data_IF_913359550421
#
_entry.id   IF_913359550421
#
_cell.length_a   1.000
_cell.length_b   1.000
_cell.length_c   1.000
_cell.angle_alpha   90.00
_cell.angle_beta   90.00
_cell.angle_gamma   90.00
#
_symmetry.space_group_name_H-M   'P 1'
#
loop_
_entity.id
_entity.type
_entity.pdbx_description
1 polymer ?
#
# COMPACT_ATOMS: atom_id res chain seq x y z
N UNK A 1 1.05 -9.67 -6.83
CA UNK A 1 1.50 -8.96 -6.29
C UNK A 1 1.60 -7.71 -6.91
N UNK A 2 2.03 -7.86 -7.88
CA UNK A 2 2.67 -6.37 -8.67
C UNK A 2 1.84 -5.95 -9.11
N UNK A 3 0.30 -6.64 -9.36
CA UNK A 3 -0.30 -5.62 -9.76
C UNK A 3 -1.54 -5.41 -9.24
N UNK A 4 -1.88 -5.55 -7.96
CA UNK A 4 -2.25 -4.86 -6.44
C UNK A 4 -1.75 -3.80 -6.84
N UNK A 5 -0.77 -3.93 -6.28
CA UNK A 5 0.45 -3.24 -5.72
C UNK A 5 -0.20 -1.65 -6.81
N UNK A 6 -0.01 -1.42 -8.07
CA UNK A 6 0.37 -0.51 -9.10
C UNK A 6 -1.35 -0.48 -8.82
N UNK A 7 -1.82 -1.12 -8.66
CA UNK A 7 -3.57 -1.15 -9.02
C UNK A 7 -4.15 0.13 -7.90
N UNK A 8 -3.57 -0.09 -6.89
CA UNK A 8 -3.84 0.57 -5.38
C UNK A 8 -3.03 2.43 -5.84
N UNK A 9 -2.54 2.70 -6.19
CA UNK A 9 -1.65 3.83 -6.78
C UNK A 9 -2.52 4.37 -7.56
N UNK A 10 -2.37 3.53 -8.69
CA UNK A 10 -2.67 4.38 -10.08
C UNK A 10 -4.22 4.29 -10.10
N UNK A 11 -5.03 3.57 -9.91
CA UNK A 11 -6.58 3.60 -9.60
C UNK A 11 -6.86 3.95 -8.21
N UNK A 12 -6.57 3.09 -7.48
CA UNK A 12 -7.51 3.63 -6.04
C UNK A 12 -6.86 4.92 -5.19
N UNK A 13 -5.56 5.63 -4.99
CA UNK A 13 -5.49 6.62 -4.72
C UNK A 13 -6.27 8.06 -5.31
N UNK A 14 -5.84 7.39 -7.05
CA UNK A 14 -6.48 8.47 -7.68
C UNK A 14 -8.43 8.87 -7.70
N UNK A 15 -8.97 7.78 -7.37
CA UNK A 15 -10.16 7.68 -7.11
C UNK A 15 -10.46 8.34 -5.71
N UNK A 16 -10.09 8.21 -5.13
CA UNK A 16 -10.14 9.52 -3.52
C UNK A 16 -10.26 10.36 -4.37
N UNK A 17 -9.49 11.21 -4.64
CA UNK A 17 -8.88 12.40 -5.16
C UNK A 17 -9.55 13.34 -6.18
N UNK A 18 -10.50 12.03 -7.43
CA UNK A 18 -11.16 12.35 -8.23
C UNK A 18 -12.71 12.33 -7.23
N UNK A 19 -12.85 11.42 -6.70
CA UNK A 19 -14.26 11.66 -6.22
C UNK A 19 -13.88 12.84 -5.09
N UNK A 20 -13.21 13.22 -4.10
CA UNK A 20 -13.22 14.46 -3.54
C UNK A 20 -13.57 16.00 -4.37
N UNK A 21 -12.77 15.48 -5.81
CA UNK A 21 -13.21 17.00 -6.65
C UNK A 21 -14.18 17.16 -7.17
N UNK A 22 -14.94 15.89 -7.36
CA UNK A 22 -16.23 15.74 -8.22
C UNK A 22 -17.20 16.37 -7.46
N UNK A 23 -17.55 16.36 -5.92
CA UNK A 23 -18.62 15.81 -4.88
C UNK A 23 -18.08 17.13 -4.32
N UNK A 24 -16.83 17.61 -4.04
CA UNK A 24 -16.67 18.94 -2.89
C UNK A 24 -15.62 19.86 -4.14
N UNK A 25 -15.32 19.72 -4.64
CA UNK A 25 -14.31 20.29 -6.07
C UNK A 25 -12.77 21.21 -5.35
N UNK A 26 -12.68 19.73 -4.55
CA UNK A 26 -11.29 19.90 -3.68
C UNK A 26 -10.17 20.04 -4.75
N UNK A 27 -9.28 20.47 -4.63
CA UNK A 27 -8.21 20.23 -5.65
C UNK A 27 -7.06 19.13 -4.88
N UNK A 28 -7.09 19.20 -3.63
CA UNK A 28 -5.70 18.99 -3.22
C UNK A 28 -6.50 17.57 -2.00
N UNK A 29 -6.03 16.27 -1.70
CA UNK A 29 -6.16 16.19 -0.02
C UNK A 29 -4.79 16.24 0.51
N UNK A 30 -5.14 16.54 1.68
CA UNK A 30 -4.05 17.35 2.47
C UNK A 30 -4.23 15.78 3.37
N UNK A 31 -2.56 15.01 3.81
CA UNK A 31 -1.96 14.42 4.92
C UNK A 31 -2.25 14.49 5.91
N UNK A 32 -2.19 13.61 7.03
CA UNK A 32 -1.52 14.33 8.37
C UNK A 32 -0.26 14.20 9.03
N UNK A 33 0.18 14.84 9.47
CA UNK A 33 1.28 14.53 10.20
C UNK A 33 1.65 12.80 10.75
N UNK A 34 0.41 12.50 11.21
CA UNK A 34 0.96 10.99 11.42
C UNK A 34 0.66 10.04 10.76
N UNK A 35 0.97 10.57 9.44
CA UNK A 35 0.98 9.38 8.36
C UNK A 35 2.84 9.20 7.76
N UNK A 36 3.60 9.87 8.57
CA UNK A 36 4.67 10.40 8.28
C UNK A 36 5.61 8.75 8.68
N UNK A 37 5.19 8.19 9.68
CA UNK A 37 5.09 6.63 9.95
C UNK A 37 5.37 5.41 8.46
N UNK A 38 4.39 5.79 8.47
CA UNK A 38 3.49 5.07 6.68
C UNK A 38 4.65 5.38 5.40
N UNK A 39 4.41 6.94 5.58
CA UNK A 39 5.69 7.37 4.24
C UNK A 39 7.40 6.75 4.60
N UNK A 40 7.37 6.85 5.96
CA UNK A 40 9.03 6.40 6.07
C UNK A 40 9.14 5.40 5.61
N UNK A 41 8.15 4.17 6.54
CA UNK A 41 8.77 2.62 5.76
C UNK A 41 8.00 2.15 4.32
N UNK A 42 7.30 3.06 3.53
CA UNK A 42 6.91 2.83 2.60
C UNK A 42 8.18 3.00 1.43
N UNK A 43 8.89 4.43 1.90
CA UNK A 43 10.63 4.37 1.15
C UNK A 43 11.20 3.55 1.38
N UNK A 44 11.67 2.92 2.69
CA UNK A 44 12.53 1.92 3.20
C UNK A 44 12.25 0.92 2.25
N UNK A 45 10.56 0.69 2.01
CA UNK A 45 10.36 -0.99 0.97
C UNK A 45 10.58 -0.35 -0.14
N UNK A 46 10.31 0.84 -0.66
CA UNK A 46 10.56 1.43 -2.16
C UNK A 46 12.36 1.09 -2.73
N UNK A 47 13.05 1.48 -1.79
CA UNK A 47 14.52 1.52 -2.02
C UNK A 47 15.04 -0.26 -1.88
N UNK A 48 14.36 -0.34 -0.98
CA UNK A 48 15.10 -2.14 -0.94
C UNK A 48 14.53 -2.84 -2.17
N UNK A 49 12.92 -2.42 -2.52
CA UNK A 49 12.36 -3.62 -3.69
C UNK A 49 13.10 -3.22 -4.97
N UNK A 50 14.35 -2.30 -4.95
CA UNK A 50 14.88 -2.41 -6.28
C UNK A 50 16.31 -2.96 -6.65
N UNK A 51 16.64 -3.47 -5.35
CA UNK A 51 17.66 -4.62 -5.43
C UNK A 51 17.30 -6.18 -5.50
N UNK A 52 15.97 -6.56 -5.91
CA UNK A 52 15.07 -7.37 -5.87
C UNK A 52 15.61 -7.91 -8.06
N UNK A 53 14.87 -6.94 -8.71
CA UNK A 53 15.35 -6.63 -10.17
C UNK A 53 16.83 -6.69 -10.24
N UNK A 54 17.73 -6.42 -9.22
CA UNK A 54 19.47 -6.88 -9.84
C UNK A 54 19.77 -8.11 -9.46
N UNK A 55 18.54 -8.28 -8.78
CA UNK A 55 19.39 -10.14 -8.14
C UNK A 55 18.58 -11.18 -8.76
N UNK A 56 17.29 -10.71 -9.50
CA UNK A 56 16.79 -11.46 -10.45
C UNK A 56 16.06 -13.02 -9.74
N UNK A 57 15.65 -12.77 -7.88
CA UNK A 57 15.10 -13.34 -7.23
C UNK A 57 14.73 -12.72 -6.09
N UNK A 58 13.63 -13.71 -5.76
CA UNK A 58 13.10 -13.11 -3.88
C UNK A 58 13.52 -14.09 -3.31
N UNK A 59 14.29 -14.22 -2.10
CA UNK A 59 14.59 -15.32 -1.20
C UNK A 59 14.76 -14.73 0.62
N UNK A 60 14.74 -15.53 1.01
CA UNK A 60 14.17 -15.47 2.31
C UNK A 60 14.85 -14.45 3.46
N UNK A 61 15.85 -13.98 2.56
CA UNK A 61 17.15 -12.47 3.35
C UNK A 61 16.06 -11.50 3.08
N UNK A 62 15.76 -11.75 1.75
CA UNK A 62 14.37 -10.60 1.40
C UNK A 62 13.19 -10.32 2.13
N UNK A 63 12.44 -11.53 2.63
CA UNK A 63 11.45 -11.60 3.68
C UNK A 63 11.99 -11.08 5.09
N UNK A 64 12.91 -11.49 5.07
CA UNK A 64 13.31 -10.85 6.84
C UNK A 64 13.50 -9.21 6.85
N UNK A 65 14.32 -9.32 5.97
CA UNK A 65 14.15 -7.02 5.33
C UNK A 65 13.01 -7.07 5.42
N UNK A 66 11.69 -7.16 3.82
CA UNK A 66 11.03 -6.81 3.99
C UNK A 66 9.92 -6.92 5.33
N UNK A 67 9.87 -8.20 5.69
CA UNK A 67 8.89 -8.27 7.04
C UNK A 67 9.39 -7.20 8.36
N UNK A 68 11.20 -7.01 9.05
CA UNK A 68 11.51 -6.11 9.73
C UNK A 68 10.92 -4.74 9.22
N UNK A 69 10.81 -4.28 7.95
CA UNK A 69 10.22 -2.71 8.23
C UNK A 69 8.81 -2.86 8.25
N UNK A 70 7.94 -3.97 8.27
CA UNK A 70 6.36 -4.15 7.99
C UNK A 70 6.32 -4.41 9.64
N UNK A 71 7.26 -5.16 10.32
CA UNK A 71 7.11 -4.82 11.94
C UNK A 71 7.35 -3.53 12.51
N UNK A 72 8.56 -2.88 11.85
CA UNK A 72 8.60 -1.34 12.61
C UNK A 72 7.66 -0.80 12.37
N UNK A 73 7.25 -0.65 11.40
CA UNK A 73 5.86 0.12 10.53
C UNK A 73 4.72 -0.31 11.91
N UNK A 74 4.15 -1.69 11.87
CA UNK A 74 3.00 -1.72 13.08
C UNK A 74 3.79 -1.41 14.05
N UNK A 75 4.98 -1.71 15.08
CA UNK A 75 5.52 -1.09 16.19
C UNK A 75 4.93 0.44 16.02
N UNK A 76 5.42 0.55 15.07
CA UNK A 76 5.00 2.86 15.04
C UNK A 76 3.36 2.95 15.49
N UNK A 77 2.60 2.09 14.03
CA UNK A 77 1.47 2.30 14.50
C UNK A 77 0.81 2.61 15.62
N UNK A 78 0.94 1.22 16.33
CA UNK A 78 0.56 0.61 17.61
C UNK A 78 0.95 2.37 18.77
N UNK A 79 2.02 3.16 18.42
CA UNK A 79 1.86 4.30 19.23
C UNK A 79 1.65 5.46 19.17
N UNK A 80 0.89 5.32 18.22
CA UNK A 80 -0.16 6.36 17.99
C UNK A 80 -1.02 6.60 18.34
N UNK A 81 -1.50 7.92 18.74
CA UNK A 81 -2.75 8.30 19.57
C UNK A 81 -3.90 7.93 18.47
N UNK A 82 -4.77 6.67 19.12
CA UNK A 82 -6.03 6.32 18.87
C UNK A 82 -7.54 6.86 19.19
N UNK A 83 -7.76 7.72 18.25
CA UNK A 83 -8.65 7.97 17.61
C UNK A 83 -10.19 7.42 17.92
N UNK A 84 -11.27 7.66 18.96
CA UNK A 84 -12.39 6.34 18.76
C UNK A 84 -12.82 6.63 17.46
N UNK A 85 -13.69 5.36 16.59
CA UNK A 85 -13.65 5.69 15.15
C UNK A 85 -15.28 6.11 15.43
N UNK A 86 -15.95 6.73 14.56
CA UNK A 86 -17.50 6.88 14.20
C UNK A 86 -17.66 5.88 13.77
N UNK A 87 -18.77 4.89 14.41
CA UNK A 87 -19.18 4.00 14.68
C UNK A 87 -20.51 4.16 13.60
N UNK A 88 -20.29 3.42 12.40
CA UNK A 88 -21.28 3.42 11.57
C UNK A 88 -21.70 2.33 10.65
N UNK A 89 -23.09 1.92 10.23
CA UNK A 89 -23.87 1.03 9.87
C UNK A 89 -23.29 -0.58 10.76
N UNK A 90 -23.12 -1.48 10.16
CA UNK A 90 -23.45 -2.96 10.76
C UNK A 90 -22.16 -2.82 11.67
N UNK A 91 -21.08 -1.97 11.90
CA UNK A 91 -20.20 -1.83 13.05
C UNK A 91 -20.76 -0.94 14.27
N UNK A 92 -21.92 -0.55 14.24
CA UNK A 92 -22.53 0.51 15.00
C UNK A 92 -23.73 -0.41 15.97
N UNK A 93 -24.15 -1.89 14.65
CA UNK A 93 -24.96 -2.24 15.10
C UNK A 93 -24.84 -3.11 16.16
N UNK A 94 -23.35 -4.12 15.83
CA UNK A 94 -22.33 -4.76 16.70
C UNK A 94 -22.13 -3.96 18.35
N UNK A 95 -21.71 -2.50 17.81
CA UNK A 95 -21.36 -1.94 19.27
C UNK A 95 -22.42 -1.95 20.25
N UNK A 96 -23.63 -1.85 19.62
CA UNK A 96 -24.98 -1.63 20.53
C UNK A 96 -25.26 -3.24 21.56
N UNK A 97 -24.76 -3.85 21.56
CA UNK A 97 -24.60 -5.57 21.86
C UNK A 97 -24.20 -5.75 23.12
N UNK A 98 -24.14 -5.97 24.20
CA UNK A 98 -23.52 -6.13 25.24
C UNK A 98 -22.10 -6.73 25.20
N UNK A 99 -21.13 -6.65 26.19
CA UNK A 99 -19.94 -6.88 26.14
C UNK A 99 -19.70 -8.43 25.20
N UNK A 100 -20.43 -9.39 25.89
CA UNK A 100 -20.20 -11.63 25.55
C UNK A 100 -20.51 -11.27 24.09
N UNK A 101 -21.76 -11.05 23.93
CA UNK A 101 -22.49 -11.24 22.60
C UNK A 101 -22.14 -10.37 21.46
N UNK A 102 -21.50 -9.03 22.17
CA UNK A 102 -21.13 -8.06 20.78
C UNK A 102 -19.51 -9.32 20.15
N UNK A 103 -18.55 -9.88 21.47
CA UNK A 103 -17.34 -10.14 20.95
C UNK A 103 -17.67 -11.84 20.78
N UNK A 104 -18.43 -12.45 20.47
CA UNK A 104 -18.61 -13.54 20.15
C UNK A 104 -19.22 -13.34 18.50
N UNK A 105 -20.10 -12.26 18.64
CA UNK A 105 -20.22 -12.09 16.95
C UNK A 105 -19.22 -11.62 16.58
N UNK A 106 -18.25 -10.71 16.81
CA UNK A 106 -17.20 -10.24 15.85
C UNK A 106 -16.24 -11.63 15.74
N UNK A 107 -15.89 -11.95 16.24
CA UNK A 107 -15.22 -13.40 16.54
C UNK A 107 -15.78 -14.57 15.51
N UNK A 108 -16.83 -14.57 15.89
CA UNK A 108 -17.97 -15.39 14.49
C UNK A 108 -17.67 -14.73 13.01
N UNK A 109 -18.09 -13.33 13.17
CA UNK A 109 -17.75 -13.22 11.64
C UNK A 109 -16.33 -13.28 11.57
N UNK A 110 -14.84 -13.00 12.04
CA UNK A 110 -13.38 -13.20 11.35
C UNK A 110 -13.65 -14.55 11.38
N UNK A 111 -13.84 -15.40 11.66
CA UNK A 111 -14.33 -16.90 11.53
C UNK A 111 -14.49 -17.00 10.30
N UNK A 112 -15.45 -16.78 10.69
CA UNK A 112 -16.70 -17.47 9.28
C UNK A 112 -15.74 -16.52 8.01
N UNK A 113 -15.85 -15.37 7.51
CA UNK A 113 -14.71 -14.46 6.71
C UNK A 113 -13.39 -15.50 6.44
N UNK A 114 -12.63 -15.36 7.21
CA UNK A 114 -11.46 -16.33 7.31
C UNK A 114 -11.61 -17.93 6.96
N UNK A 115 -12.41 -18.17 7.20
CA UNK A 115 -12.38 -19.48 6.42
C UNK A 115 -13.05 -19.56 5.33
N UNK A 116 -14.15 -18.38 4.90
CA UNK A 116 -14.43 -18.30 3.89
C UNK A 116 -13.31 -18.08 2.36
N UNK A 117 -12.71 -17.26 2.91
CA UNK A 117 -11.86 -16.79 1.91
C UNK A 117 -10.75 -18.31 1.86
N UNK A 118 -10.16 -18.89 2.72
CA UNK A 118 -9.48 -19.91 2.75
C UNK A 118 -10.03 -20.91 1.45
N UNK A 119 -11.25 -21.07 1.60
CA UNK A 119 -12.34 -22.36 0.62
C UNK A 119 -12.13 -21.49 -0.24
N UNK A 120 -12.37 -20.52 -0.71
CA UNK A 120 -12.59 -20.16 -2.05
C UNK A 120 -11.43 -19.48 -3.02
N UNK A 121 -10.17 -19.32 -1.67
CA UNK A 121 -9.09 -18.65 -2.98
C UNK A 121 -8.59 -19.34 -3.84
N UNK A 122 -8.25 -20.97 -3.80
CA UNK A 122 -8.27 -21.44 -4.48
C UNK A 122 -8.55 -21.52 -5.68
N UNK A 123 -10.34 -22.38 -5.30
CA UNK A 123 -11.30 -22.23 -6.54
C UNK A 123 -11.42 -20.95 -7.36
N UNK A 124 -11.31 -20.19 -6.78
CA UNK A 124 -11.44 -18.97 -7.44
C UNK A 124 -10.35 -18.52 -8.46
N UNK A 125 -8.93 -18.89 -7.98
CA UNK A 125 -7.83 -18.37 -8.83
C UNK A 125 -7.40 -20.01 -9.94
N UNK A 126 -8.06 -21.06 -9.57
CA UNK A 126 -8.23 -22.17 -11.09
C UNK A 126 -9.43 -21.26 -11.89
N UNK A 127 -10.57 -21.05 -11.42
CA UNK A 127 -11.66 -20.96 -12.33
C UNK A 127 -11.00 -19.63 -12.79
N UNK A 128 -10.07 -18.88 -12.76
CA UNK A 128 -10.15 -17.32 -13.32
C UNK A 128 -9.11 -18.18 -14.82
N UNK A 129 -8.24 -18.46 -14.31
CA UNK A 129 -7.32 -19.17 -15.45
C UNK A 129 -7.97 -20.07 -16.42
N UNK A 130 -9.03 -21.10 -15.77
CA UNK A 130 -9.74 -21.43 -16.92
C UNK A 130 -10.64 -20.95 -17.57
N UNK A 131 -10.84 -19.42 -16.98
CA UNK A 131 -12.31 -19.23 -18.12
C UNK A 131 -11.29 -18.33 -18.82
N UNK A 132 -9.78 -18.21 -18.79
CA UNK A 132 -9.65 -17.08 -19.50
C UNK A 132 -8.99 -18.04 -20.95
N UNK A 133 -8.58 -19.36 -20.89
CA UNK A 133 -8.00 -20.52 -21.31
C UNK A 133 -8.96 -20.16 -22.73
N UNK A 134 -10.66 -20.78 -21.60
CA UNK A 134 -11.52 -20.60 -22.23
C UNK A 134 -11.71 -19.27 -23.49
N UNK A 135 -11.61 -18.32 -23.09
CA UNK A 135 -11.79 -17.02 -23.91
C UNK A 135 -10.96 -16.56 -24.12
N UNK A 136 -9.66 -17.26 -24.60
CA UNK A 136 -8.48 -16.83 -25.36
C UNK A 136 -8.01 -15.48 -24.80
N UNK A 137 -7.85 -15.42 -23.30
CA UNK A 137 -7.60 -14.01 -22.28
C UNK A 137 -6.00 -14.76 -21.90
N UNK A 138 -4.62 -13.83 -22.18
CA UNK A 138 -4.04 -14.39 -21.76
C UNK A 138 -3.86 -14.32 -19.77
N UNK A 139 -3.26 -15.22 -19.31
CA UNK A 139 -3.41 -15.94 -18.24
C UNK A 139 -2.82 -14.80 -16.95
N UNK A 140 -1.55 -14.29 -17.37
CA UNK A 140 -1.34 -12.93 -17.22
C UNK A 140 -1.70 -11.89 -16.77
N UNK A 141 -2.72 -11.53 -17.52
CA UNK A 141 -3.18 -10.23 -17.49
C UNK A 141 -4.37 -10.56 -16.56
N UNK A 142 -5.12 -11.90 -16.09
CA UNK A 142 -6.06 -12.51 -14.88
C UNK A 142 -5.57 -11.81 -13.69
N UNK A 143 -4.32 -12.68 -13.71
CA UNK A 143 -3.55 -12.86 -12.62
C UNK A 143 -3.10 -11.60 -12.25
N UNK A 144 -2.27 -10.72 -13.01
CA UNK A 144 -1.95 -9.13 -12.26
C UNK A 144 -3.24 -8.20 -12.49
N UNK A 145 -4.32 -8.17 -12.94
CA UNK A 145 -5.27 -7.19 -13.52
C UNK A 145 -6.71 -7.55 -12.45
N UNK A 146 -6.95 -8.72 -12.91
CA UNK A 146 -8.43 -9.11 -12.77
C UNK A 146 -8.94 -9.62 -11.59
N UNK A 147 -7.86 -10.36 -11.42
CA UNK A 147 -7.65 -11.22 -10.07
C UNK A 147 -7.71 -9.86 -8.86
N UNK A 148 -6.68 -8.79 -8.76
CA UNK A 148 -6.13 -7.94 -8.30
C UNK A 148 -7.54 -6.81 -7.97
N UNK A 149 -8.07 -6.60 -9.00
CA UNK A 149 -9.58 -6.00 -9.46
C UNK A 149 -10.21 -6.54 -8.51
N UNK A 150 -10.78 -7.77 -8.22
CA UNK A 150 -11.72 -8.37 -7.92
C UNK A 150 -11.34 -8.75 -6.12
N UNK A 151 -10.25 -8.56 -6.19
CA UNK A 151 -9.56 -8.82 -4.28
C UNK A 151 -9.79 -7.27 -3.62
N UNK A 152 -9.49 -6.63 -4.67
CA UNK A 152 -9.13 -4.59 -3.56
C UNK A 152 -10.60 -4.10 -3.84
N UNK A 153 -11.10 -4.78 -4.62
CA UNK A 153 -12.83 -3.94 -5.28
C UNK A 153 -13.26 -3.66 -3.59
N UNK A 154 -13.77 -4.86 -2.48
CA UNK A 154 -14.22 -4.21 -1.52
C UNK A 154 -14.03 -3.17 -0.66
N UNK A 155 -12.04 -2.88 -0.39
CA UNK A 155 -11.12 -1.94 -0.12
C UNK A 155 -11.84 -0.60 -0.77
N UNK A 156 -11.52 -0.65 -2.17
CA UNK A 156 -11.91 0.58 -2.63
C UNK A 156 -13.38 0.98 -2.80
N UNK A 157 -14.34 0.34 -2.54
CA UNK A 157 -16.02 0.56 -2.04
C UNK A 157 -15.57 1.60 -0.75
N UNK A 158 -14.73 0.96 0.08
CA UNK A 158 -15.15 1.53 1.53
C UNK A 158 -14.48 3.31 1.33
N UNK A 159 -13.17 3.12 0.70
CA UNK A 159 -12.27 4.42 0.50
C UNK A 159 -13.23 5.55 -0.26
N UNK A 160 -14.00 5.10 -1.34
CA UNK A 160 -14.67 5.76 -1.89
C UNK A 160 -15.87 6.19 -1.15
N UNK A 161 -16.88 5.58 -0.56
CA UNK A 161 -17.41 5.87 0.07
C UNK A 161 -17.25 6.95 1.45
N UNK A 162 -15.53 7.05 2.12
CA UNK A 162 -15.16 7.67 3.22
C UNK A 162 -14.89 9.30 2.39
N UNK A 163 -14.39 9.19 1.37
CA UNK A 163 -14.31 10.03 -0.22
C UNK A 163 -15.18 11.18 -0.01
N UNK A 164 -16.90 10.22 -0.73
CA UNK A 164 -18.24 11.27 -0.56
C UNK A 164 -18.39 11.28 0.76
N UNK A 165 -17.99 10.92 1.91
CA UNK A 165 -18.60 11.64 3.11
C UNK A 165 -17.77 12.77 3.11
N UNK A 166 -16.51 13.07 2.58
CA UNK A 166 -15.85 14.52 2.97
C UNK A 166 -14.51 13.70 3.94
N UNK A 167 -14.44 12.59 3.94
CA UNK A 167 -13.27 12.14 4.95
C UNK A 167 -12.39 11.37 3.79
N UNK A 168 -11.59 12.18 2.75
CA UNK A 168 -10.54 12.15 1.72
C UNK A 168 -9.45 11.81 2.68
N UNK A 169 -8.93 12.39 3.75
CA UNK A 169 -7.48 12.40 4.21
C UNK A 169 -7.76 10.91 5.05
N UNK A 170 -8.74 10.46 5.59
CA UNK A 170 -8.87 9.53 5.76
C UNK A 170 -8.85 8.00 5.12
N UNK A 171 -9.25 8.11 4.50
CA UNK A 171 -9.40 7.39 2.91
C UNK A 171 -8.09 6.80 2.19
N UNK A 172 -7.23 8.16 2.37
CA UNK A 172 -5.93 8.71 1.38
C UNK A 172 -5.46 7.28 3.02
N UNK A 173 -5.39 7.47 4.33
CA UNK A 173 -4.73 6.97 5.15
C UNK A 173 -4.66 5.26 5.08
N UNK A 174 -5.80 4.80 4.72
CA UNK A 174 -6.04 3.76 4.86
C UNK A 174 -5.75 2.87 3.90
N UNK A 175 -5.67 3.88 2.14
CA UNK A 175 -4.31 3.31 1.07
C UNK A 175 -3.42 3.08 1.34
N UNK A 176 -2.91 4.13 2.09
CA UNK A 176 -1.19 4.26 2.37
C UNK A 176 -1.04 3.35 3.49
N UNK A 177 -1.81 2.98 4.43
CA UNK A 177 -1.08 1.89 5.02
C UNK A 177 -1.17 0.38 4.66
N UNK A 178 -2.22 0.14 3.14
CA UNK A 178 -2.57 -0.96 2.49
C UNK A 178 -1.57 -0.77 1.80
N UNK A 179 -0.95 -0.21 1.15
CA UNK A 179 0.16 0.15 0.51
C UNK A 179 1.63 -0.40 0.81
N UNK A 180 1.44 0.21 2.72
CA UNK A 180 2.93 -0.28 3.31
C UNK A 180 2.76 -1.62 3.42
N UNK A 181 1.99 -2.42 3.71
CA UNK A 181 1.29 -3.79 3.93
C UNK A 181 1.44 -4.94 2.76
N UNK A 182 0.90 -4.50 1.62
CA UNK A 182 1.11 -5.04 0.04
C UNK A 182 2.50 -5.06 -0.21
N UNK A 183 3.48 -3.68 -0.13
CA UNK A 183 5.00 -3.75 -0.36
C UNK A 183 5.42 -4.45 0.73
N UNK A 184 5.20 -4.46 1.27
CA UNK A 184 6.46 -4.92 2.58
C UNK A 184 5.64 -6.67 3.35
N UNK A 185 4.87 -6.61 3.91
CA UNK A 185 4.33 -8.21 4.53
C UNK A 185 3.77 -8.98 3.04
N UNK A 186 3.08 -8.47 2.01
CA UNK A 186 2.71 -9.32 0.79
C UNK A 186 3.78 -9.94 0.05
N UNK A 187 4.91 -9.26 -0.30
CA UNK A 187 5.83 -9.35 -0.64
C UNK A 187 6.90 -10.28 -0.46
N UNK A 188 7.37 -10.06 1.12
CA UNK A 188 8.38 -10.62 2.31
C UNK A 188 7.51 -12.13 2.47
N UNK A 189 6.36 -12.23 2.81
CA UNK A 189 5.77 -13.35 2.93
C UNK A 189 5.53 -14.29 1.54
N UNK A 190 5.95 -13.76 0.62
CA UNK A 190 5.86 -14.85 -0.74
C UNK A 190 7.34 -15.80 -0.78
N UNK A 191 8.27 -15.65 -0.30
CA UNK A 191 9.49 -16.85 -0.49
C UNK A 191 9.42 -18.03 1.09
N UNK A 192 8.16 -17.36 1.80
CA UNK A 192 8.09 -18.25 3.22
C UNK A 192 7.16 -19.22 2.74
N UNK A 193 5.94 -18.63 1.96
CA UNK A 193 5.24 -19.66 1.50
C UNK A 193 5.57 -20.76 0.55
N UNK A 194 6.44 -19.99 -0.71
CA UNK A 194 7.31 -20.85 -1.54
C UNK A 194 8.20 -21.92 -0.69
N UNK A 195 8.95 -21.77 0.18
CA UNK A 195 9.68 -22.62 0.98
C UNK A 195 8.59 -23.75 1.74
N UNK A 196 7.84 -22.77 2.78
CA UNK A 196 6.94 -24.16 2.99
C UNK A 196 6.38 -25.20 2.09
N UNK A 197 5.70 -24.24 0.66
CA UNK A 197 5.16 -25.35 0.06
C UNK A 197 6.04 -26.41 -0.77
N UNK A 198 7.53 -26.43 -0.90
CA UNK A 198 8.76 -26.88 -1.10
C UNK A 198 9.00 -27.89 0.15
N UNK A 199 8.95 -27.45 1.26
CA UNK A 199 9.18 -28.31 2.57
C UNK A 199 10.63 -28.44 2.61
N UNK A 200 11.82 -26.96 2.03
CA UNK A 200 12.58 -26.28 2.27
C UNK A 200 12.94 -25.03 1.93
N UNK A 201 14.01 -24.67 2.59
CA UNK A 201 14.69 -23.30 2.42
C UNK A 201 14.98 -22.69 0.98
N UNK A 202 13.61 -22.60 0.04
CA UNK A 202 13.70 -21.92 -1.27
C UNK A 202 14.08 -20.63 -1.55
N UNK A 203 14.59 -20.01 -2.39
CA UNK A 203 14.66 -18.76 -2.93
C UNK A 203 13.69 -19.24 -4.25
N UNK A 204 12.71 -17.87 -4.49
CA UNK A 204 12.11 -18.13 -5.56
C UNK A 204 12.81 -16.99 -7.04
N UNK A 205 13.25 -17.76 -7.88
CA UNK A 205 13.96 -17.22 -8.88
C UNK A 205 13.10 -16.30 -10.03
N UNK A 206 13.19 -15.00 -10.48
CA UNK A 206 12.24 -14.54 -11.37
C UNK A 206 12.14 -14.37 -12.63
N UNK A 207 11.36 -14.71 -13.24
CA UNK A 207 11.54 -14.97 -14.74
C UNK A 207 11.81 -12.95 -15.40
N UNK A 208 12.07 -13.01 -16.40
CA UNK A 208 12.22 -11.63 -17.10
C UNK A 208 11.33 -10.72 -17.05
N UNK A 209 9.96 -11.17 -17.22
CA UNK A 209 8.80 -10.70 -17.24
C UNK A 209 8.65 -10.09 -15.77
N UNK A 210 8.82 -10.97 -14.67
CA UNK A 210 8.47 -10.20 -13.22
C UNK A 210 9.50 -9.86 -12.87
N UNK A 211 11.00 -9.99 -13.14
CA UNK A 211 12.00 -8.75 -12.59
C UNK A 211 11.48 -7.37 -13.44
N UNK A 212 11.37 -7.26 -14.54
CA UNK A 212 10.83 -5.90 -15.30
C UNK A 212 9.02 -5.05 -14.55
N UNK A 213 8.41 -6.46 -13.81
CA UNK A 213 7.21 -5.81 -13.00
C UNK A 213 7.33 -5.07 -11.83
N UNK A 214 7.99 -5.97 -11.17
CA UNK A 214 8.68 -5.60 -9.52
C UNK A 214 9.38 -4.31 -10.34
N UNK A 215 10.53 -3.81 -11.12
CA UNK A 215 11.12 -2.87 -11.49
C UNK A 215 10.33 -1.78 -11.40
N UNK A 216 9.30 -1.51 -12.58
CA UNK A 216 8.36 -0.97 -12.50
C UNK A 216 7.14 -0.49 -11.40
N UNK A 217 6.53 -1.84 -10.86
CA UNK A 217 6.28 -1.61 -9.08
C UNK A 217 6.98 -0.59 -8.44
N UNK A 218 8.16 -0.83 -8.52
CA UNK A 218 8.94 0.16 -7.16
C UNK A 218 9.06 1.21 -8.01
N UNK A 219 9.40 1.69 -9.28
CA UNK A 219 9.64 2.70 -10.14
C UNK A 219 8.19 3.97 -9.54
N UNK A 220 7.24 3.35 -9.77
CA UNK A 220 6.28 3.92 -9.54
C UNK A 220 5.63 4.19 -8.11
N UNK A 221 6.43 3.01 -7.06
CA UNK A 221 6.24 3.13 -5.93
C UNK A 221 7.43 4.52 -5.23
N UNK A 222 8.26 4.56 -5.97
CA UNK A 222 8.91 5.76 -5.32
C UNK A 222 8.33 7.45 -6.02
N UNK A 223 7.54 6.99 -7.01
CA UNK A 223 7.03 8.67 -7.87
C UNK A 223 6.13 9.04 -6.68
N UNK A 224 5.29 7.86 -5.84
CA UNK A 224 3.45 7.84 -5.45
C UNK A 224 4.52 8.80 -3.99
N UNK A 225 6.08 7.87 -3.50
CA UNK A 225 6.60 8.87 -2.36
C UNK A 225 6.59 10.40 -2.34
N UNK A 226 7.60 10.67 -3.38
CA UNK A 226 7.80 11.79 -3.67
C UNK A 226 6.80 12.33 -4.03
N UNK A 227 5.74 12.00 -4.53
CA UNK A 227 4.78 13.35 -4.21
C UNK A 227 4.06 13.26 -3.25
N UNK A 228 3.65 12.12 -2.10
CA UNK A 228 3.22 12.23 -0.73
C UNK A 228 4.42 12.75 -0.04
N UNK A 229 5.64 13.43 -0.23
CA UNK A 229 6.58 13.29 0.91
C UNK A 229 6.21 14.86 1.38
N UNK A 230 5.58 15.79 0.47
CA UNK A 230 5.11 16.81 1.37
C UNK A 230 3.27 17.12 2.18
N UNK A 231 3.16 15.96 2.45
CA UNK A 231 1.85 15.59 3.03
C UNK A 231 0.40 16.56 2.13
N UNK A 232 0.78 16.78 0.86
CA UNK A 232 -0.51 17.14 -0.28
C UNK A 232 -0.48 16.21 -1.18
N UNK A 233 -1.60 15.48 -1.48
CA UNK A 233 -1.94 15.26 -2.97
C UNK A 233 -2.80 15.56 -3.72
N UNK A 234 -2.44 16.50 -4.92
CA UNK A 234 -2.80 17.32 -5.75
C UNK A 234 -4.06 16.23 -7.16
N UNK A 235 -5.01 16.98 -7.30
CA UNK A 235 -5.79 16.45 -8.81
C UNK A 235 -4.75 16.26 -9.94
N UNK A 236 -4.07 16.98 -10.01
CA UNK A 236 -2.77 16.99 -11.23
C UNK A 236 -1.85 15.63 -10.84
N UNK A 237 -1.42 15.47 -9.94
CA UNK A 237 -0.42 14.47 -9.45
C UNK A 237 -1.34 13.02 -9.52
N UNK A 238 -2.70 13.63 -8.97
CA UNK A 238 -3.57 12.08 -8.93
C UNK A 238 -3.55 11.54 -10.38
N UNK A 239 -4.15 12.67 -11.33
CA UNK A 239 -4.13 12.46 -12.81
C UNK A 239 -3.25 11.91 -13.39
N UNK A 240 -1.89 12.43 -13.08
CA UNK A 240 -0.96 11.87 -13.71
C UNK A 240 -0.39 10.26 -12.86
N UNK A 241 -0.69 10.32 -12.00
CA UNK A 241 -0.71 8.28 -11.64
C UNK A 241 -1.23 7.53 -12.45
N UNK A 242 -2.63 7.87 -12.41
CA UNK A 242 -3.65 7.52 -13.11
C UNK A 242 -3.54 7.09 -14.38
N UNK A 243 -3.13 8.07 -15.36
CA UNK A 243 -2.98 8.20 -16.68
C UNK A 243 -1.99 7.05 -17.25
N UNK A 244 -0.74 7.41 -16.17
CA UNK A 244 0.51 6.77 -16.58
C UNK A 244 0.20 4.74 -16.47
N UNK A 245 -0.65 4.97 -15.22
CA UNK A 245 -1.08 3.24 -14.86
C UNK A 245 -1.86 2.87 -15.44
N UNK A 246 -2.72 3.85 -16.52
CA UNK A 246 -3.61 3.22 -17.19
C UNK A 246 -3.38 2.87 -18.67
N UNK A 247 -2.75 3.88 -19.59
CA UNK A 247 -2.01 3.70 -20.55
C UNK A 247 -1.09 2.42 -20.57
N UNK A 248 -0.31 2.08 -19.40
CA UNK A 248 0.55 1.07 -19.15
C UNK A 248 -0.41 0.22 -19.27
N UNK A 249 -1.50 -0.18 -18.88
CA UNK A 249 -2.43 -1.55 -18.89
C UNK A 249 -2.43 -1.96 -20.18
N UNK A 250 -2.76 -0.87 -21.49
CA UNK A 250 -2.84 -1.12 -22.73
C UNK A 250 -1.32 -1.65 -23.70
N UNK A 251 -0.27 -1.21 -23.28
CA UNK A 251 0.53 -1.09 -23.88
C UNK A 251 1.68 -2.25 -22.73
N UNK A 252 1.70 -3.80 -23.60
CA UNK A 252 2.05 -4.96 -22.74
C UNK A 252 3.72 -5.15 -23.25
N UNK A 253 4.05 -4.89 -24.02
CA UNK A 253 5.32 -4.57 -24.67
C UNK A 253 6.62 -4.45 -23.54
N UNK A 254 7.76 -5.59 -23.26
CA UNK A 254 8.84 -5.40 -22.34
C UNK A 254 9.22 -4.06 -22.27
N UNK A 255 9.89 -3.46 -23.79
CA UNK A 255 10.35 -2.39 -23.73
C UNK A 255 9.82 -0.86 -23.10
N UNK A 256 8.29 -0.98 -23.50
CA UNK A 256 7.35 0.18 -22.78
C UNK A 256 7.42 -0.26 -21.42
N UNK A 257 7.46 -1.49 -20.83
CA UNK A 257 7.35 -1.58 -19.16
C UNK A 257 8.91 -0.91 -18.64
N UNK A 258 10.10 -0.94 -19.41
CA UNK A 258 11.06 -0.46 -19.11
C UNK A 258 11.06 1.07 -19.09
N UNK A 259 10.12 1.59 -20.45
CA UNK A 259 9.91 3.16 -20.60
C UNK A 259 8.90 3.81 -19.53
N UNK A 260 8.22 3.29 -19.00
CA UNK A 260 7.60 3.34 -18.17
C UNK A 260 8.43 3.61 -16.44
N UNK A 261 8.76 2.70 -16.40
CA UNK A 261 9.87 2.98 -15.18
C UNK A 261 10.83 3.72 -15.26
N UNK A 262 11.25 4.22 -16.09
CA UNK A 262 11.95 5.27 -16.45
C UNK A 262 11.63 6.30 -15.99
N UNK A 263 10.26 6.50 -16.73
CA UNK A 263 9.27 7.66 -16.86
C UNK A 263 9.34 8.08 -15.37
N UNK A 264 8.49 7.01 -14.08
CA UNK A 264 8.31 7.21 -13.08
C UNK A 264 9.60 7.61 -12.41
N UNK A 265 10.81 7.08 -12.80
CA UNK A 265 12.31 7.65 -12.00
C UNK A 265 12.36 8.99 -12.36
N UNK A 266 12.44 9.33 -13.76
CA UNK A 266 12.37 10.90 -14.15
C UNK A 266 11.83 12.01 -13.77
N UNK A 267 10.27 11.52 -13.21
CA UNK A 267 9.30 12.11 -12.39
C UNK A 267 9.59 12.61 -11.09
N UNK A 268 10.18 11.02 -10.85
CA UNK A 268 10.86 11.17 -9.02
C UNK A 268 11.72 12.17 -8.74
N UNK A 269 12.77 12.34 -9.99
CA UNK A 269 14.11 12.86 -9.76
C UNK A 269 13.28 14.18 -9.87
N UNK A 270 12.94 14.65 -11.00
CA UNK A 270 11.96 16.11 -11.47
C UNK A 270 11.48 16.55 -10.75
N UNK A 271 10.85 15.68 -9.97
CA UNK A 271 9.61 16.62 -8.76
C UNK A 271 10.22 16.93 -7.62
N UNK A 272 11.32 15.93 -7.35
CA UNK A 272 12.51 16.16 -5.59
C UNK A 272 13.16 17.16 -6.12
N UNK A 273 14.01 17.67 -7.37
CA UNK A 273 14.80 18.38 -8.02
C UNK A 273 14.03 20.12 -8.24
N UNK A 274 13.05 19.93 -8.29
CA UNK A 274 11.88 21.26 -8.38
C UNK A 274 11.22 21.68 -7.57
N UNK A 275 10.82 20.70 -7.11
CA UNK A 275 9.88 21.20 -5.36
C UNK A 275 10.84 21.32 -3.80
N UNK A 276 10.68 22.60 -3.66
CA UNK A 276 11.38 22.17 -2.48
C UNK A 276 11.14 21.28 -1.07
N UNK A 277 9.62 21.87 -1.31
CA UNK A 277 8.37 21.07 -0.55
C UNK A 277 8.33 19.59 -0.32
N UNK A 278 8.45 18.92 -1.76
CA UNK A 278 8.48 17.52 -1.61
C UNK A 278 9.82 16.92 -1.49
N UNK A 279 11.51 17.72 -1.58
CA UNK A 279 12.61 16.94 -1.01
C UNK A 279 12.59 17.85 0.61
N UNK A 280 12.29 18.48 0.91
CA UNK A 280 12.56 18.82 2.72
C UNK A 280 11.59 17.87 3.15
N UNK A 281 10.06 17.32 2.32
CA UNK A 281 9.58 16.53 2.88
C UNK A 281 10.00 15.10 3.12
N UNK A 282 10.53 15.03 2.35
CA UNK A 282 11.39 13.45 2.32
C UNK A 282 12.17 13.34 3.18
N UNK A 283 13.24 14.53 3.17
CA UNK A 283 14.36 14.53 3.85
C UNK A 283 14.15 14.55 5.42
N UNK A 284 12.82 15.20 5.79
CA UNK A 284 12.00 15.19 7.35
C UNK A 284 11.53 13.99 7.75
N UNK A 285 11.62 12.88 6.46
CA UNK A 285 11.17 11.64 7.13
C UNK A 285 12.25 10.57 7.94
N UNK A 286 13.62 10.84 6.80
CA UNK A 286 14.49 10.59 7.69
C UNK A 286 15.03 11.01 9.03
N UNK A 287 15.13 12.33 8.62
CA UNK A 287 15.65 12.94 10.15
C UNK A 287 14.72 12.91 11.43
N UNK A 288 13.33 12.73 11.21
CA UNK A 288 12.26 12.50 12.36
C UNK A 288 12.64 10.72 12.89
N UNK A 289 12.70 10.26 11.90
CA UNK A 289 13.65 8.87 12.35
C UNK A 289 14.77 8.65 13.02
N UNK A 290 15.48 9.17 12.35
CA UNK A 290 17.08 9.40 13.38
C UNK A 290 16.84 9.93 14.93
N UNK A 291 15.97 10.73 14.82
CA UNK A 291 15.72 11.60 16.60
C UNK A 291 14.77 10.78 17.30
N UNK A 292 13.98 10.22 16.98
CA UNK A 292 13.39 9.00 17.29
C UNK A 292 13.95 7.58 17.98
N UNK A 293 14.58 7.20 16.97
CA UNK A 293 16.00 6.47 17.20
C UNK A 293 17.12 6.72 18.36
N UNK A 294 17.12 7.84 18.68
CA UNK A 294 18.21 8.47 19.67
C UNK A 294 17.94 9.01 20.96
N UNK A 295 16.84 9.18 20.97
CA UNK A 295 16.24 9.07 22.41
C UNK A 295 15.88 10.76 22.92
N UNK A 296 15.43 11.24 22.92
CA UNK A 296 15.21 12.68 23.58
C UNK A 296 14.96 12.12 25.28
N UNK A 297 16.04 13.04 25.85
CA UNK A 297 15.58 12.57 27.36
C UNK A 297 14.21 13.28 27.31
N UNK A 298 13.47 12.52 28.66
CA UNK A 298 12.13 13.09 29.10
C UNK A 298 12.87 14.55 30.02
N UNK A 299 11.83 15.48 29.37
CA UNK A 299 12.00 16.56 30.48
C UNK A 299 11.38 16.41 31.47
N UNK A 300 12.29 16.39 33.01
CA UNK A 300 11.11 16.61 34.20
C UNK A 300 10.41 17.48 34.34
N UNK A 301 8.90 17.00 34.76
CA UNK A 301 8.01 17.64 35.17
C UNK A 301 8.37 18.81 36.31
N UNK A 302 8.49 19.81 36.44
CA UNK A 302 9.19 21.15 37.26
C UNK A 302 7.66 20.50 38.38
N UNK A 303 8.15 19.89 39.81
CA UNK A 303 7.27 19.99 40.70
C UNK A 303 6.79 21.28 41.27
N UNK A 304 5.45 21.08 41.35
CA UNK A 304 4.99 21.94 42.41
C UNK A 304 5.27 21.97 43.76
N UNK A 305 5.72 23.43 43.79
CA UNK A 305 5.78 23.49 45.38
C UNK A 305 5.32 24.53 45.74
N UNK A 306 4.21 23.87 46.81
CA UNK A 306 3.21 24.49 48.33
C UNK A 306 4.64 25.70 48.93
N UNK A 307 4.37 26.21 48.89
CA UNK A 307 5.06 27.29 50.04
C UNK A 307 3.67 28.54 50.42
#
# INVERSE_FOLDING_TARGET
MTGANRLLIGLGWAAVVFTGWLKFRHREVRLEASHSSELFHLSLATAYSFVIPLKGSLSVVDSIVLLTIFLFYVRAAIRQPVHEPELNGPAAMLARLAPLPRRAATVAMFLFAGLTIFLAAEPFAESLIASGKRFGIEEFLLIQWLAPLASESPEFIVVILFALRGQATAAIGILLSSKVNQWTLLVGALPIAYGVSLGEVGTMALDARQVEEILLTAAQSAFAVAILANFSFSLREAATLFVLFVTQLFFTSPEVRFLYAIGYLLLTVGLLSVSRDSRSGLFSLFSSASKAAVGSPATPHPGHGEG
#
